data_IF_390122221328
#
_entry.id   IF_390122221328
#
_cell.length_a   1.000
_cell.length_b   1.000
_cell.length_c   1.000
_cell.angle_alpha   90.00
_cell.angle_beta   90.00
_cell.angle_gamma   90.00
#
_symmetry.space_group_name_H-M   'P 1'
#
loop_
_entity.id
_entity.type
_entity.pdbx_description
1 polymer ?
#
# COMPACT_ATOMS: atom_id res chain seq x y z
N UNK A 1 -23.67 9.74 55.08
CA UNK A 1 -23.98 8.37 54.34
C UNK A 1 -24.04 8.87 52.57
N UNK A 2 -24.98 9.90 52.66
CA UNK A 2 -24.45 10.35 51.23
C UNK A 2 -24.04 10.80 50.75
N UNK A 3 -22.93 11.38 51.06
CA UNK A 3 -21.69 12.21 50.38
C UNK A 3 -20.72 11.15 50.19
N UNK A 4 -20.53 10.05 50.87
CA UNK A 4 -19.75 8.83 50.47
C UNK A 4 -20.46 7.96 49.37
N UNK A 5 -21.48 7.91 49.21
CA UNK A 5 -22.26 7.19 47.87
C UNK A 5 -22.18 8.09 46.55
N UNK A 6 -22.13 9.17 46.61
CA UNK A 6 -21.65 10.31 45.44
C UNK A 6 -20.50 10.08 45.19
N UNK A 7 -19.83 9.94 46.25
CA UNK A 7 -18.14 9.88 45.88
C UNK A 7 -17.61 8.29 45.14
N UNK A 8 -18.55 7.26 45.76
CA UNK A 8 -18.41 5.89 44.92
C UNK A 8 -19.28 5.95 43.59
N UNK A 9 -20.25 6.27 43.40
CA UNK A 9 -20.35 7.01 41.95
C UNK A 9 -19.74 7.45 41.08
N UNK A 10 -19.02 8.62 41.38
CA UNK A 10 -18.22 9.27 40.65
C UNK A 10 -17.05 8.35 40.53
N UNK A 11 -16.12 7.90 41.30
CA UNK A 11 -15.07 6.81 41.58
C UNK A 11 -15.52 5.80 40.36
N UNK A 12 -16.54 4.91 40.20
CA UNK A 12 -17.37 4.17 39.34
C UNK A 12 -16.93 4.41 37.80
N UNK A 13 -18.15 5.72 37.98
CA UNK A 13 -18.18 6.32 36.43
C UNK A 13 -16.76 6.45 35.83
N UNK A 14 -15.63 6.97 36.59
CA UNK A 14 -14.70 7.22 36.04
C UNK A 14 -13.81 5.89 35.56
N UNK A 15 -13.93 5.06 36.54
CA UNK A 15 -12.83 3.77 36.08
C UNK A 15 -14.06 3.48 34.77
N UNK A 16 -15.01 3.16 35.03
CA UNK A 16 -15.54 2.77 33.30
C UNK A 16 -15.55 3.58 32.16
N UNK A 17 -15.60 5.28 32.32
CA UNK A 17 -15.02 6.34 31.33
C UNK A 17 -13.72 5.34 30.99
N UNK A 18 -12.53 5.44 32.00
CA UNK A 18 -11.81 4.87 31.66
C UNK A 18 -11.19 3.61 30.58
N UNK A 19 -12.22 2.52 31.28
CA UNK A 19 -12.04 1.28 30.04
C UNK A 19 -12.68 1.43 28.95
N UNK A 20 -13.53 2.11 29.00
CA UNK A 20 -13.75 2.58 27.19
C UNK A 20 -12.65 2.94 26.34
N UNK A 21 -12.03 4.01 27.02
CA UNK A 21 -11.02 4.34 26.48
C UNK A 21 -9.84 3.75 26.25
N UNK A 22 -9.52 2.82 26.76
CA UNK A 22 -8.58 1.88 26.82
C UNK A 22 -8.88 0.72 25.91
N UNK A 23 -10.23 0.50 25.21
CA UNK A 23 -10.51 -0.56 24.24
C UNK A 23 -10.65 0.29 22.86
N UNK A 24 -10.34 1.59 22.42
CA UNK A 24 -10.23 1.83 21.53
C UNK A 24 -8.62 1.59 20.85
N UNK A 25 -8.00 0.96 21.24
CA UNK A 25 -6.42 0.95 20.99
C UNK A 25 -6.59 -0.57 20.07
N UNK A 26 -7.75 -1.25 20.30
CA UNK A 26 -7.49 -3.41 19.69
C UNK A 26 -7.70 -3.02 18.46
N UNK A 27 -8.21 -2.09 17.51
CA UNK A 27 -8.01 -2.51 16.05
C UNK A 27 -7.43 -2.09 15.29
N UNK A 28 -6.01 -1.51 15.96
CA UNK A 28 -4.81 -1.19 14.85
C UNK A 28 -3.49 -1.86 15.12
N UNK A 29 -3.83 -2.90 15.64
CA UNK A 29 -2.69 -3.84 16.24
C UNK A 29 -2.62 -5.21 15.34
N UNK A 30 -3.56 -5.33 13.85
CA UNK A 30 -3.40 -6.35 13.17
C UNK A 30 -3.14 -6.28 11.48
N UNK A 31 -3.15 -4.93 11.04
CA UNK A 31 -2.35 -4.71 9.89
C UNK A 31 -1.17 -4.68 9.39
N UNK A 32 -0.62 -5.35 11.12
CA UNK A 32 0.75 -6.00 10.36
C UNK A 32 1.13 -7.60 10.13
N UNK A 33 0.17 -8.03 10.37
CA UNK A 33 -0.14 -9.73 10.10
C UNK A 33 -0.34 -10.01 8.41
N UNK A 34 -0.48 -8.87 7.34
CA UNK A 34 -0.75 -9.51 6.18
C UNK A 34 0.18 -9.45 5.26
N UNK A 35 1.74 -9.38 5.43
CA UNK A 35 2.82 -9.85 4.94
C UNK A 35 3.14 -8.37 3.50
N UNK A 36 4.19 -8.47 2.92
CA UNK A 36 4.32 -7.26 1.59
C UNK A 36 2.95 -7.52 0.86
N UNK A 37 1.87 -6.40 0.57
CA UNK A 37 1.17 -6.20 -0.50
C UNK A 37 2.00 -5.76 -1.72
N UNK A 38 1.29 -6.93 -2.87
CA UNK A 38 2.24 -6.53 -4.63
C UNK A 38 0.61 -5.82 -4.87
N UNK A 39 1.51 -4.57 -5.58
CA UNK A 39 0.23 -3.61 -6.49
C UNK A 39 0.83 -4.06 -7.97
N UNK A 40 -0.06 -4.74 -8.58
CA UNK A 40 0.22 -5.05 -9.96
C UNK A 40 -0.32 -3.90 -10.75
N UNK A 41 0.45 -3.61 -12.06
CA UNK A 41 -0.39 -3.03 -12.95
C UNK A 41 0.14 -3.09 -14.35
N UNK A 42 -0.76 -2.46 -15.42
CA UNK A 42 -0.08 -3.29 -17.16
C UNK A 42 -0.16 -2.09 -17.90
N UNK A 43 -1.24 -1.34 -17.89
CA UNK A 43 -1.41 -0.14 -19.01
C UNK A 43 -1.68 1.49 -18.45
N UNK A 44 -0.87 2.12 -19.03
CA UNK A 44 -1.02 3.99 -18.22
C UNK A 44 -1.85 4.68 -19.59
N UNK A 45 -2.83 5.19 -19.62
CA UNK A 45 -3.18 6.05 -20.22
C UNK A 45 -4.12 5.57 -21.56
N UNK A 46 -4.30 4.33 -21.74
CA UNK A 46 -4.81 3.66 -22.97
C UNK A 46 -6.22 3.10 -22.36
N UNK A 47 -7.11 4.37 -23.02
CA UNK A 47 -8.44 4.10 -22.83
C UNK A 47 -9.50 2.86 -23.63
N UNK A 48 -8.74 2.32 -24.66
CA UNK A 48 -9.79 1.56 -25.13
C UNK A 48 -9.35 -0.17 -24.52
N UNK A 49 -8.53 -0.18 -23.18
CA UNK A 49 -8.45 -1.41 -22.04
C UNK A 49 -9.02 -1.09 -20.85
N UNK A 50 -10.22 -0.68 -20.09
CA UNK A 50 -10.19 -0.77 -19.09
C UNK A 50 -10.13 -1.56 -18.35
N UNK A 51 -10.44 -2.29 -18.12
CA UNK A 51 -9.78 -3.47 -17.17
C UNK A 51 -8.69 -3.54 -16.20
N UNK A 52 -7.59 -3.40 -17.43
CA UNK A 52 -6.00 -3.40 -16.87
C UNK A 52 -5.30 -1.73 -17.26
N UNK A 53 -6.04 -0.88 -16.94
CA UNK A 53 -5.33 0.84 -17.67
C UNK A 53 -5.93 1.76 -16.10
N UNK A 54 -4.77 2.41 -15.98
CA UNK A 54 -4.98 2.98 -15.37
C UNK A 54 -4.97 4.36 -15.87
N UNK A 55 -5.33 6.02 -15.03
CA UNK A 55 -4.92 7.34 -15.69
C UNK A 55 -3.91 7.25 -14.50
N UNK A 56 -2.68 8.17 -14.90
CA UNK A 56 -1.96 8.54 -14.85
C UNK A 56 -1.99 9.49 -13.44
N UNK A 57 -3.45 10.42 -13.25
CA UNK A 57 -3.54 10.94 -12.23
C UNK A 57 -3.60 9.99 -11.07
N UNK A 58 -4.71 9.16 -11.41
CA UNK A 58 -4.75 7.97 -10.46
C UNK A 58 -3.82 7.54 -9.93
N UNK A 59 -2.78 6.67 -10.97
CA UNK A 59 -1.52 6.28 -10.76
C UNK A 59 -0.70 7.13 -9.38
N UNK A 60 -0.33 8.61 -10.00
CA UNK A 60 -0.01 9.16 -8.71
C UNK A 60 -0.39 9.71 -6.88
N UNK A 61 -1.93 9.46 -7.54
CA UNK A 61 -2.17 9.50 -6.32
C UNK A 61 -2.39 8.20 -5.62
N UNK A 62 -2.52 6.86 -6.15
CA UNK A 62 -1.65 5.69 -5.44
C UNK A 62 -0.59 5.83 -4.96
N UNK A 63 0.43 6.44 -5.66
CA UNK A 63 1.31 6.42 -4.97
C UNK A 63 1.65 7.30 -3.70
N UNK A 64 0.96 8.57 -3.70
CA UNK A 64 1.26 9.27 -2.60
C UNK A 64 0.31 9.09 -1.66
N UNK A 65 -0.72 8.42 -1.85
CA UNK A 65 -1.47 7.46 -0.52
C UNK A 65 -0.47 6.71 0.34
N UNK A 66 0.43 5.78 -0.67
CA UNK A 66 0.96 4.69 0.02
C UNK A 66 2.14 5.72 0.88
N UNK A 67 3.02 6.60 0.05
CA UNK A 67 3.92 7.38 0.87
C UNK A 67 3.43 7.75 2.39
N UNK A 68 2.16 8.33 2.08
CA UNK A 68 1.51 9.51 3.13
C UNK A 68 1.38 8.32 3.98
N UNK A 69 1.00 7.10 4.33
CA UNK A 69 0.40 6.08 4.97
C UNK A 69 1.80 5.53 5.29
N UNK A 70 3.03 5.81 5.08
CA UNK A 70 4.44 5.02 5.85
C UNK A 70 4.68 4.04 4.98
N UNK A 71 3.93 3.68 4.18
CA UNK A 71 4.29 2.48 2.87
C UNK A 71 5.16 2.35 2.71
N UNK A 72 6.22 1.62 2.24
CA UNK A 72 7.34 1.94 1.99
C UNK A 72 7.66 0.84 0.53
N UNK A 73 7.92 1.08 -0.69
CA UNK A 73 8.21 0.75 -2.13
C UNK A 73 9.51 -0.46 -1.70
N UNK A 74 9.88 -1.59 -1.76
CA UNK A 74 10.83 -2.33 -2.04
C UNK A 74 11.04 -3.23 -3.29
N UNK A 75 12.32 -3.31 -3.47
CA UNK A 75 12.71 -3.66 -4.52
C UNK A 75 12.23 -5.18 -4.02
N UNK A 76 12.98 -6.08 -5.76
CA UNK A 76 12.72 -7.50 -5.61
C UNK A 76 14.03 -8.34 -4.47
N UNK A 77 14.70 -7.72 -4.39
CA UNK A 77 15.74 -8.23 -3.01
C UNK A 77 15.92 -7.70 -1.69
N UNK A 78 14.65 -6.37 -1.49
CA UNK A 78 14.16 -5.98 -0.25
C UNK A 78 13.28 -7.10 -0.59
N UNK A 79 12.29 -7.79 -0.86
CA UNK A 79 11.12 -8.51 -1.17
C UNK A 79 11.47 -9.76 -0.47
N UNK A 80 12.76 -10.67 -1.08
CA UNK A 80 13.79 -11.77 -0.83
C UNK A 80 13.50 -12.14 0.66
N UNK A 81 14.35 -10.72 1.01
CA UNK A 81 14.94 -10.40 2.51
C UNK A 81 13.82 -10.21 3.73
N UNK A 82 12.90 -9.51 3.15
CA UNK A 82 11.81 -9.28 4.27
C UNK A 82 11.03 -10.96 4.26
N UNK A 83 10.25 -11.40 2.95
CA UNK A 83 9.98 -12.68 3.52
C UNK A 83 10.64 -14.01 4.59
N UNK A 84 12.24 -13.83 3.97
CA UNK A 84 13.23 -14.46 5.05
C UNK A 84 13.15 -14.31 6.21
N UNK A 85 13.54 -12.52 6.42
CA UNK A 85 13.35 -12.55 8.21
C UNK A 85 12.23 -11.87 8.64
N UNK A 86 11.21 -12.32 8.26
CA UNK A 86 9.82 -11.94 8.41
C UNK A 86 9.55 -10.25 8.82
N UNK A 87 10.20 -9.49 8.62
CA UNK A 87 9.84 -8.18 8.25
C UNK A 87 9.23 -8.21 7.09
N UNK A 88 7.81 -8.24 7.44
CA UNK A 88 6.71 -7.79 6.63
C UNK A 88 6.06 -6.43 6.24
N UNK A 89 6.48 -5.57 7.51
CA UNK A 89 5.57 -4.40 8.23
C UNK A 89 5.83 -3.41 7.03
N UNK A 90 4.42 -2.68 6.92
CA UNK A 90 4.34 -1.92 5.75
C UNK A 90 5.14 -1.44 4.16
N UNK A 91 4.95 -2.87 3.64
CA UNK A 91 6.14 -3.12 2.46
C UNK A 91 4.91 -2.96 1.24
N UNK A 92 5.57 -2.91 0.25
CA UNK A 92 4.81 -2.60 -1.13
C UNK A 92 5.65 -2.79 -2.16
N UNK A 93 5.21 -4.17 -2.61
CA UNK A 93 5.70 -4.62 -4.08
C UNK A 93 5.03 -3.87 -5.55
N UNK A 94 6.14 -3.20 -6.23
CA UNK A 94 4.98 -2.82 -7.43
C UNK A 94 5.10 -3.68 -8.43
N UNK A 95 4.41 -4.26 -8.98
CA UNK A 95 5.19 -5.26 -10.55
C UNK A 95 4.26 -4.34 -11.40
N UNK A 96 4.64 -4.53 -12.77
CA UNK A 96 4.40 -3.98 -14.21
C UNK A 96 4.18 -5.35 -15.21
N UNK A 97 3.07 -5.63 -15.56
CA UNK A 97 3.07 -6.91 -16.48
C UNK A 97 2.90 -6.29 -17.45
N UNK A 98 3.36 -7.33 -18.43
CA UNK A 98 3.54 -7.86 -20.07
C UNK A 98 4.42 -6.71 -20.86
N UNK A 99 4.76 -5.63 -20.07
CA UNK A 99 5.75 -4.87 -20.70
C UNK A 99 5.03 -4.02 -21.82
N UNK A 100 3.96 -3.04 -21.58
CA UNK A 100 3.39 -2.19 -22.73
C UNK A 100 4.10 -1.21 -22.64
N UNK A 101 4.23 -0.17 -24.10
CA UNK A 101 4.92 0.60 -24.11
C UNK A 101 4.48 2.12 -23.30
N UNK A 102 2.49 1.79 -23.01
CA UNK A 102 2.32 3.07 -22.33
C UNK A 102 3.02 2.94 -21.00
N UNK A 103 3.80 1.66 -20.51
CA UNK A 103 4.06 2.44 -18.79
C UNK A 103 5.55 3.07 -19.06
N UNK A 104 6.20 2.66 -20.40
CA UNK A 104 7.80 3.50 -20.71
C UNK A 104 7.36 4.91 -20.64
N UNK A 105 6.36 5.44 -21.57
CA UNK A 105 5.97 6.38 -22.18
C UNK A 105 5.18 7.76 -20.77
N UNK A 106 4.50 6.61 -20.17
CA UNK A 106 3.66 7.66 -19.00
C UNK A 106 3.95 7.19 -17.44
N UNK A 107 4.47 6.03 -16.98
CA UNK A 107 4.41 5.28 -15.61
C UNK A 107 5.90 5.85 -15.32
N UNK A 108 6.92 5.30 -16.34
CA UNK A 108 8.23 5.13 -15.97
C UNK A 108 9.25 6.53 -15.38
N UNK A 109 8.59 7.52 -15.98
CA UNK A 109 9.22 8.74 -15.99
C UNK A 109 9.05 9.41 -14.90
N UNK A 110 7.40 8.98 -13.58
CA UNK A 110 7.01 9.51 -12.58
C UNK A 110 8.03 8.32 -11.57
N UNK A 111 8.29 6.73 -11.82
CA UNK A 111 9.09 5.83 -10.91
C UNK A 111 10.44 6.42 -11.04
N UNK A 112 11.13 6.72 -12.09
CA UNK A 112 12.04 6.81 -12.45
C UNK A 112 12.43 8.79 -11.48
N UNK A 113 11.69 9.52 -11.35
CA UNK A 113 11.72 10.69 -10.48
C UNK A 113 11.44 10.51 -8.94
N UNK A 114 10.61 9.55 -8.22
CA UNK A 114 10.51 9.30 -7.10
C UNK A 114 11.48 8.13 -6.56
N UNK A 115 12.16 7.68 -7.52
CA UNK A 115 13.17 6.31 -7.29
C UNK A 115 12.72 5.07 -6.56
N UNK A 116 11.32 5.01 -6.90
CA UNK A 116 10.63 3.61 -6.73
C UNK A 116 11.09 2.38 -7.60
N UNK A 117 11.36 1.78 -6.77
CA UNK A 117 11.40 0.30 -7.44
C UNK A 117 10.64 -0.49 -7.73
N UNK A 118 9.98 -1.10 -8.84
CA UNK A 118 9.48 -2.15 -9.37
C UNK A 118 10.15 -3.23 -10.08
N UNK A 119 8.93 -4.24 -10.38
CA UNK A 119 9.38 -5.04 -10.75
C UNK A 119 8.46 -5.03 -12.65
N UNK A 120 8.78 -5.62 -13.34
CA UNK A 120 8.56 -5.46 -15.02
C UNK A 120 8.52 -7.33 -14.98
N UNK A 121 7.09 -7.77 -15.48
CA UNK A 121 7.22 -8.99 -16.07
C UNK A 121 7.04 -9.05 -17.47
N UNK A 122 8.14 -9.01 -18.48
CA UNK A 122 7.75 -8.94 -19.97
C UNK A 122 7.53 -10.33 -21.01
N UNK A 123 6.11 -9.91 -21.37
CA UNK A 123 5.77 -11.17 -22.37
C UNK A 123 6.66 -11.41 -23.36
N UNK A 124 7.64 -12.06 -23.86
CA UNK A 124 8.62 -12.24 -24.67
C UNK A 124 8.52 -12.56 -26.25
N UNK A 125 7.08 -13.24 -26.53
CA UNK A 125 6.70 -13.38 -27.32
C UNK A 125 5.84 -11.70 -28.48
N UNK A 126 5.75 -11.02 -27.55
CA UNK A 126 5.45 -9.78 -27.98
C UNK A 126 6.22 -8.52 -27.94
N UNK A 127 7.64 -8.71 -27.30
CA UNK A 127 8.49 -8.05 -27.49
C UNK A 127 8.84 -7.39 -29.02
N UNK A 128 8.90 -5.77 -29.36
CA UNK A 128 9.26 -5.50 -30.30
C UNK A 128 7.73 -4.67 -31.27
N UNK A 129 6.58 -6.03 -30.81
CA UNK A 129 5.47 -5.83 -31.72
C UNK A 129 4.32 -4.23 -31.10
N UNK A 130 3.66 -3.75 -32.48
CA UNK A 130 2.88 -2.66 -31.36
C UNK A 130 2.46 -2.76 -30.32
N UNK A 131 2.56 -1.01 -29.61
CA UNK A 131 2.39 -1.39 -28.44
C UNK A 131 3.38 -2.50 -27.27
N UNK A 132 4.26 -2.70 -27.01
CA UNK A 132 5.23 -3.21 -26.55
C UNK A 132 6.36 -2.64 -26.67
N UNK A 133 7.22 -2.87 -25.80
CA UNK A 133 8.51 -2.18 -25.75
C UNK A 133 9.65 -3.51 -26.09
#
# INVERSE_FOLDING_TARGET
MQFIIKKFFIILFIIVLISILNNSNSYAKNIDDYGVISLMYHRFEENKYPSTNIKIKDFKRHLDLIEQNDFNFISHKEFVDAINSKNLDRKILLTIDDGFKSFYENAWPILKQRKIPFIIFINTETIGSNGYM
#
